data_IF_926433172581
#
_entry.id   IF_926433172581
#
_cell.length_a   1.000
_cell.length_b   1.000
_cell.length_c   1.000
_cell.angle_alpha   90.00
_cell.angle_beta   90.00
_cell.angle_gamma   90.00
#
_symmetry.space_group_name_H-M   'P 1'
#
loop_
_entity.id
_entity.type
_entity.pdbx_description
1 polymer ?
#
# COMPACT_ATOMS: atom_id res chain seq x y z
N UNK A 1 -9.51 -5.10 -8.90
CA UNK A 1 -10.19 -4.31 -7.80
C UNK A 1 -8.55 -3.68 -7.63
N UNK A 2 -9.03 -2.02 -7.20
CA UNK A 2 -7.53 -1.83 -6.77
C UNK A 2 -7.58 -1.53 -5.03
N UNK A 3 -6.59 -1.56 -4.16
CA UNK A 3 -6.50 -1.94 -2.96
C UNK A 3 -5.50 -0.49 -2.53
N UNK A 4 -6.20 0.23 -1.36
CA UNK A 4 -5.33 0.77 -0.76
C UNK A 4 -4.97 0.61 0.96
N UNK A 5 -3.46 -0.27 0.92
CA UNK A 5 -3.87 -0.42 2.79
C UNK A 5 -3.09 0.78 3.31
N UNK A 6 -3.68 0.83 4.12
CA UNK A 6 -3.47 2.29 5.54
C UNK A 6 -2.42 1.22 6.39
N UNK A 7 -0.95 1.78 6.97
CA UNK A 7 -0.08 1.23 7.21
C UNK A 7 0.40 -0.10 6.57
N UNK A 8 0.45 -0.20 5.17
CA UNK A 8 0.97 -1.20 4.52
C UNK A 8 2.23 -1.66 5.00
N UNK A 9 2.95 -0.87 5.19
CA UNK A 9 4.11 -1.65 5.69
C UNK A 9 4.87 -1.98 7.03
N UNK A 10 3.83 -1.50 7.60
CA UNK A 10 3.81 -2.19 9.25
C UNK A 10 3.22 -4.02 9.14
N UNK A 11 3.81 -4.52 10.63
CA UNK A 11 3.84 -5.89 10.71
C UNK A 11 2.90 -6.90 10.17
N UNK A 12 1.50 -6.20 10.56
CA UNK A 12 0.05 -7.07 10.12
C UNK A 12 -0.64 -6.17 8.26
N UNK A 13 0.39 -5.21 8.62
CA UNK A 13 -0.29 -4.67 6.49
C UNK A 13 0.38 -5.52 5.66
N UNK A 14 1.52 -5.90 5.90
CA UNK A 14 3.18 -6.28 4.96
C UNK A 14 2.26 -7.50 4.92
N UNK A 15 1.87 -8.37 5.69
CA UNK A 15 1.49 -9.70 5.50
C UNK A 15 0.21 -9.29 4.52
N UNK A 16 -0.67 -8.79 4.85
CA UNK A 16 -1.75 -8.38 3.65
C UNK A 16 -1.65 -7.84 2.64
N UNK A 17 -0.20 -7.26 2.58
CA UNK A 17 0.06 -6.63 1.33
C UNK A 17 0.36 -7.82 0.17
N UNK A 18 1.16 -8.75 0.90
CA UNK A 18 1.81 -10.09 0.22
C UNK A 18 0.92 -11.12 -0.29
N UNK A 19 -0.35 -10.98 0.91
CA UNK A 19 -1.13 -11.91 1.11
C UNK A 19 -2.33 -11.83 -1.09
N UNK A 20 -2.47 -10.71 -0.95
CA UNK A 20 -3.26 -10.38 -1.85
C UNK A 20 -2.51 -9.54 -3.12
N UNK A 21 -1.04 -9.63 -3.10
CA UNK A 21 -0.16 -9.27 -4.58
C UNK A 21 -0.60 -10.84 -5.07
N UNK A 22 -0.53 -12.09 -4.20
CA UNK A 22 -0.96 -13.54 -4.93
C UNK A 22 -2.27 -13.60 -5.85
N UNK A 23 -3.45 -12.13 -5.57
CA UNK A 23 -4.61 -12.83 -5.51
C UNK A 23 -5.06 -11.58 -7.14
N UNK A 24 -5.50 -12.59 -8.21
CA UNK A 24 -5.52 -12.78 -9.86
C UNK A 24 -6.71 -11.76 -9.56
N UNK A 25 -7.58 -10.91 -8.73
CA UNK A 25 -8.56 -10.28 -8.57
C UNK A 25 -8.34 -9.10 -8.24
N UNK A 26 -7.26 -9.14 -7.65
CA UNK A 26 -6.52 -7.70 -7.26
C UNK A 26 -5.46 -7.30 -8.31
N UNK A 27 -5.69 -6.04 -8.97
CA UNK A 27 -4.84 -5.56 -10.19
C UNK A 27 -4.06 -4.33 -10.05
N UNK A 28 -4.25 -3.75 -8.88
CA UNK A 28 -3.58 -2.29 -8.28
C UNK A 28 -3.22 -3.21 -6.65
N UNK A 29 -2.28 -2.37 -6.14
CA UNK A 29 -2.40 -2.79 -4.91
C UNK A 29 -1.44 -1.01 -4.34
N UNK A 30 -1.71 -0.35 -3.24
CA UNK A 30 -0.86 0.58 -2.38
C UNK A 30 -0.55 0.53 -1.53
N UNK A 31 0.61 0.67 -1.02
CA UNK A 31 1.23 0.14 0.37
C UNK A 31 1.37 1.77 0.67
N UNK A 32 0.11 2.31 1.64
CA UNK A 32 0.58 3.78 1.93
C UNK A 32 0.78 3.81 3.29
N UNK A 33 1.73 4.32 3.60
CA UNK A 33 2.04 4.34 5.19
C UNK A 33 3.31 5.51 5.20
N UNK A 34 2.91 5.82 6.60
CA UNK A 34 3.43 6.76 7.47
C UNK A 34 5.22 6.31 7.13
N UNK A 35 5.68 5.36 7.41
CA UNK A 35 7.33 5.14 7.16
C UNK A 35 7.36 4.61 5.40
N UNK A 36 7.19 5.93 4.23
CA UNK A 36 7.44 5.51 2.88
C UNK A 36 8.89 4.92 3.00
N UNK A 37 9.72 4.56 3.33
CA UNK A 37 10.74 3.87 3.06
C UNK A 37 10.80 1.94 2.83
N UNK A 38 10.17 2.33 4.46
CA UNK A 38 9.24 0.60 4.67
C UNK A 38 8.62 -0.01 4.00
N UNK A 39 7.66 0.91 2.84
CA UNK A 39 6.81 0.57 1.99
C UNK A 39 7.47 0.44 0.55
N UNK A 40 8.75 1.49 0.31
CA UNK A 40 9.41 1.45 -1.14
C UNK A 40 10.36 -0.13 -0.78
N UNK A 41 10.58 -0.57 0.46
CA UNK A 41 11.54 -1.76 0.36
C UNK A 41 10.48 -2.88 0.24
N UNK A 42 9.13 -2.92 0.86
CA UNK A 42 8.14 -4.20 0.87
C UNK A 42 7.84 -4.18 -0.49
N UNK A 43 7.75 -3.14 -1.43
CA UNK A 43 7.45 -3.06 -2.77
C UNK A 43 8.70 -3.69 -3.44
N UNK A 44 9.55 -3.49 -3.38
CA UNK A 44 10.84 -3.71 -4.15
C UNK A 44 10.99 -5.28 -4.00
N UNK A 45 10.63 -5.85 -2.37
CA UNK A 45 11.25 -7.41 -2.12
C UNK A 45 10.00 -8.29 -2.45
N UNK A 46 8.86 -7.33 -3.01
CA UNK A 46 7.74 -8.01 -3.81
C UNK A 46 7.92 -8.41 -5.40
N UNK A 47 8.53 -7.35 -5.56
CA UNK A 47 9.43 -7.26 -7.40
C UNK A 47 7.90 -7.67 -7.99
N UNK A 48 6.42 -7.08 -7.67
CA UNK A 48 5.21 -7.30 -8.17
C UNK A 48 5.18 -6.17 -8.94
N UNK A 49 4.48 -5.99 -10.64
CA UNK A 49 4.20 -4.70 -11.32
C UNK A 49 2.70 -3.92 -10.44
N UNK A 50 2.04 -5.19 -9.79
CA UNK A 50 0.61 -4.10 -9.36
C UNK A 50 1.19 -3.92 -7.85
N UNK A 51 2.25 -3.54 -7.44
CA UNK A 51 2.38 -3.09 -6.11
C UNK A 51 3.15 -1.66 -6.16
N UNK A 52 2.27 -0.91 -5.86
CA UNK A 52 2.77 0.74 -5.85
C UNK A 52 2.79 1.04 -4.19
N UNK A 53 3.32 2.14 -4.11
CA UNK A 53 3.95 2.41 -2.79
C UNK A 53 3.57 4.05 -2.69
N UNK A 54 2.82 5.09 -1.59
CA UNK A 54 2.85 6.59 -1.24
C UNK A 54 3.02 6.73 0.00
N UNK A 55 3.39 7.79 0.33
CA UNK A 55 3.66 8.17 1.56
C UNK A 55 2.38 8.65 2.00
N UNK A 56 1.67 8.39 3.18
CA UNK A 56 0.39 9.08 3.98
C UNK A 56 1.01 9.35 5.25
N UNK A 57 0.39 10.68 5.50
CA UNK A 57 -0.06 10.55 7.16
C UNK A 57 -1.52 10.81 7.47
N UNK A 58 -2.38 10.26 7.89
CA UNK A 58 -3.85 9.89 8.39
C UNK A 58 -3.99 10.71 9.38
N UNK A 59 -3.10 11.72 10.06
CA UNK A 59 -3.34 12.53 10.23
C UNK A 59 -3.73 13.84 9.79
N UNK A 60 -3.04 14.35 8.70
CA UNK A 60 -2.94 14.93 7.36
C UNK A 60 -4.59 14.58 6.82
N UNK A 61 -5.77 14.99 7.34
CA UNK A 61 -6.85 14.77 6.16
C UNK A 61 -6.97 14.94 4.84
N UNK A 62 -6.59 16.22 4.25
CA UNK A 62 -6.75 16.90 2.71
C UNK A 62 -5.73 15.16 1.79
N UNK A 63 -4.38 15.11 2.75
CA UNK A 63 -3.43 13.66 2.16
C UNK A 63 -3.90 12.34 2.02
N UNK A 64 -4.66 11.92 3.67
CA UNK A 64 -5.46 11.18 3.25
C UNK A 64 -6.20 10.52 2.49
N UNK A 65 -7.09 12.05 2.20
CA UNK A 65 -8.26 12.02 0.80
C UNK A 65 -7.76 11.49 -0.21
N UNK A 66 -6.71 12.45 -0.70
CA UNK A 66 -6.44 11.94 -2.04
C UNK A 66 -5.46 10.53 -2.20
N UNK A 67 -5.47 9.83 -1.11
CA UNK A 67 -4.98 8.56 -1.38
C UNK A 67 -6.13 7.83 -1.73
N UNK A 68 -6.99 7.95 -0.81
CA UNK A 68 -8.10 7.10 -0.67
C UNK A 68 -9.24 7.33 -1.56
N UNK A 69 -9.66 8.36 -2.31
CA UNK A 69 -10.45 9.12 -3.01
C UNK A 69 -11.10 8.20 -4.26
N UNK A 70 -9.99 7.16 -4.84
CA UNK A 70 -9.88 6.27 -6.13
C UNK A 70 -9.72 5.25 -5.13
N UNK A 71 -10.08 4.02 -4.16
CA UNK A 71 -9.52 3.48 -3.91
C UNK A 71 -10.46 2.38 -4.46
#
# INVERSE_FOLDING_TARGET
MKIVIIGGAGEMGSVAVEYLATKPECQEIVIADYDYEAAVKLKKGLANPKVSAVYVDVTDKPVLMEVIKDA
#
